data_IF_314532115026
#
_entry.id   IF_314532115026
#
_cell.length_a   1.000
_cell.length_b   1.000
_cell.length_c   1.000
_cell.angle_alpha   90.00
_cell.angle_beta   90.00
_cell.angle_gamma   90.00
#
_symmetry.space_group_name_H-M   'P 1'
#
loop_
_entity.id
_entity.type
_entity.pdbx_description
1 polymer ?
#
# COMPACT_ATOMS: atom_id res chain seq x y z
N UNK A 1 -21.05 6.37 12.22
CA UNK A 1 -20.80 5.19 13.72
C UNK A 1 -19.06 6.02 13.27
N UNK A 2 -18.60 6.37 12.80
CA UNK A 2 -17.05 6.63 13.20
C UNK A 2 -16.98 8.10 14.01
N UNK A 3 -17.58 8.99 13.00
CA UNK A 3 -17.53 10.58 13.98
C UNK A 3 -18.40 10.05 15.52
N UNK A 4 -19.14 9.65 15.48
CA UNK A 4 -20.00 9.30 16.62
C UNK A 4 -19.07 8.45 18.06
N UNK A 5 -17.96 8.00 17.51
CA UNK A 5 -17.35 6.78 18.12
C UNK A 5 -16.22 7.66 18.81
N UNK A 6 -15.79 8.97 17.53
CA UNK A 6 -14.65 10.11 17.77
C UNK A 6 -15.42 10.96 19.26
N UNK A 7 -16.49 11.56 18.79
CA UNK A 7 -17.37 12.32 19.79
C UNK A 7 -17.37 11.88 21.18
N UNK A 8 -17.77 10.27 21.49
CA UNK A 8 -17.54 9.77 22.49
C UNK A 8 -16.16 9.75 23.05
N UNK A 9 -15.25 9.00 22.67
CA UNK A 9 -14.10 9.21 22.74
C UNK A 9 -13.27 10.52 23.52
N UNK A 10 -13.58 10.96 22.73
CA UNK A 10 -13.14 12.66 23.25
C UNK A 10 -14.05 13.31 24.41
N UNK A 11 -15.03 13.15 24.91
CA UNK A 11 -16.81 13.82 25.17
C UNK A 11 -16.62 13.15 26.46
N UNK A 12 -16.30 11.60 26.77
CA UNK A 12 -16.78 10.38 27.70
C UNK A 12 -15.13 10.19 28.36
N UNK A 13 -14.81 9.74 27.78
CA UNK A 13 -12.88 8.60 27.79
C UNK A 13 -12.12 9.43 27.93
N UNK A 14 -12.15 11.28 27.63
CA UNK A 14 -11.24 12.26 28.14
C UNK A 14 -9.80 11.49 27.88
N UNK A 15 -9.56 10.59 26.90
CA UNK A 15 -7.74 9.94 27.12
C UNK A 15 -6.83 11.27 26.19
N UNK A 16 -6.10 11.61 26.80
CA UNK A 16 -5.05 12.23 26.02
C UNK A 16 -4.23 11.17 25.26
N UNK A 17 -3.81 12.37 23.94
CA UNK A 17 -2.65 11.22 23.31
C UNK A 17 -1.47 11.24 23.99
N UNK A 18 -1.02 9.44 24.29
CA UNK A 18 0.01 9.06 24.49
C UNK A 18 0.61 8.43 23.16
N UNK A 19 1.80 8.53 23.57
CA UNK A 19 3.20 7.36 22.57
C UNK A 19 3.03 6.35 23.19
N UNK A 20 2.97 5.69 21.89
CA UNK A 20 2.84 4.13 21.56
C UNK A 20 4.12 3.26 22.68
N UNK A 21 4.66 3.96 23.45
CA UNK A 21 5.45 3.10 24.71
C UNK A 21 3.78 2.63 25.72
N UNK A 22 3.37 3.51 25.74
CA UNK A 22 1.96 3.26 26.22
C UNK A 22 0.90 2.71 26.07
N UNK A 23 0.97 1.53 27.04
CA UNK A 23 -0.31 0.15 26.12
C UNK A 23 -1.30 0.80 26.53
N UNK A 24 -2.53 1.12 26.04
CA UNK A 24 -3.79 1.02 26.04
C UNK A 24 -4.53 0.03 25.15
N UNK A 25 -6.24 0.16 26.17
CA UNK A 25 -7.13 -0.93 25.62
C UNK A 25 -7.57 -0.93 24.19
N UNK A 26 -7.50 0.19 23.53
CA UNK A 26 -7.52 0.83 22.01
C UNK A 26 -7.07 0.22 21.18
N UNK A 27 -5.47 0.32 21.27
CA UNK A 27 -4.28 -0.37 20.55
C UNK A 27 -4.64 -2.15 20.18
N UNK A 28 -4.98 -2.10 21.48
CA UNK A 28 -5.16 -4.17 21.22
C UNK A 28 -6.33 -4.38 20.53
N UNK A 29 -7.25 -3.61 20.61
CA UNK A 29 -8.73 -3.86 19.55
C UNK A 29 -8.50 -3.53 18.06
N UNK A 30 -7.50 -2.65 17.65
CA UNK A 30 -7.11 -2.29 16.39
C UNK A 30 -6.25 -2.94 15.87
N UNK A 31 -4.83 -3.62 16.72
CA UNK A 31 -4.15 -4.78 16.10
C UNK A 31 -5.18 -6.20 15.67
N UNK A 32 -5.74 -6.47 16.60
CA UNK A 32 -6.72 -7.16 16.37
C UNK A 32 -7.94 -7.48 15.27
N UNK A 33 -8.43 -6.22 15.08
CA UNK A 33 -9.12 -5.90 14.02
C UNK A 33 -8.38 -5.93 12.41
N UNK A 34 -7.14 -5.25 12.76
CA UNK A 34 -6.17 -5.15 11.30
C UNK A 34 -5.41 -6.37 11.00
N UNK A 35 -5.21 -7.32 12.48
CA UNK A 35 -4.50 -8.78 12.01
C UNK A 35 -6.03 -9.35 10.86
N UNK A 36 -7.12 -9.24 12.17
CA UNK A 36 -8.19 -10.27 11.62
C UNK A 36 -8.41 -9.81 9.62
N UNK A 37 -8.49 -8.48 9.43
CA UNK A 37 -9.20 -8.16 8.33
C UNK A 37 -8.25 -8.49 6.95
N UNK A 38 -6.95 -8.01 7.62
CA UNK A 38 -5.75 -8.41 6.41
C UNK A 38 -5.29 -9.83 6.17
N UNK A 39 -5.65 -10.80 7.17
CA UNK A 39 -5.34 -12.40 7.61
C UNK A 39 -3.90 -12.52 7.61
N UNK A 40 -3.35 -11.51 7.84
CA UNK A 40 -1.42 -11.10 8.29
C UNK A 40 -1.23 -11.73 9.79
N UNK A 41 -0.36 -12.04 9.81
CA UNK A 41 0.02 -12.68 11.31
C UNK A 41 -0.10 -11.50 12.39
N UNK A 42 1.16 -10.41 12.31
CA UNK A 42 0.99 -9.37 13.19
C UNK A 42 0.52 -7.74 12.34
N UNK A 43 0.86 -6.81 13.45
CA UNK A 43 0.61 -5.46 13.15
C UNK A 43 1.86 -4.47 13.79
N UNK A 44 2.15 -3.48 13.07
CA UNK A 44 2.32 -2.41 13.49
C UNK A 44 2.08 -1.34 12.69
N UNK A 45 1.35 -0.06 13.93
CA UNK A 45 0.84 0.81 13.70
C UNK A 45 1.63 1.64 12.90
N UNK A 46 1.01 3.04 12.61
CA UNK A 46 2.30 4.07 11.62
C UNK A 46 0.89 5.37 12.12
N UNK A 47 1.06 6.87 11.27
CA UNK A 47 0.12 7.77 11.58
C UNK A 47 0.04 7.94 9.88
N UNK A 48 1.22 8.24 8.86
CA UNK A 48 0.51 8.13 7.56
C UNK A 48 1.31 6.78 7.01
N UNK A 49 0.63 7.14 5.26
CA UNK A 49 0.73 6.04 4.68
C UNK A 49 2.54 5.87 4.10
N UNK A 50 3.22 7.45 3.87
CA UNK A 50 4.68 7.13 4.00
C UNK A 50 5.62 6.63 5.13
N UNK A 51 4.76 6.90 5.95
CA UNK A 51 5.72 6.53 7.38
C UNK A 51 5.54 4.48 7.38
N UNK A 52 4.35 4.13 6.85
CA UNK A 52 3.83 2.63 6.68
C UNK A 52 4.95 1.88 5.69
N UNK A 53 4.73 2.35 4.37
CA UNK A 53 6.05 2.13 3.31
C UNK A 53 7.67 2.40 4.00
N UNK A 54 7.77 3.20 4.30
CA UNK A 54 9.46 3.49 4.78
C UNK A 54 9.57 1.97 6.15
N UNK A 55 8.68 1.88 6.42
CA UNK A 55 8.71 0.82 7.85
C UNK A 55 9.07 -0.71 6.96
N UNK A 56 7.95 -0.97 5.95
CA UNK A 56 8.11 -1.79 4.59
C UNK A 56 8.94 -2.01 4.28
N UNK A 57 9.56 -1.05 3.65
CA UNK A 57 11.01 -1.09 2.79
C UNK A 57 11.85 -1.71 4.20
N UNK A 58 12.21 -0.78 5.03
CA UNK A 58 13.20 -1.21 6.29
C UNK A 58 12.86 -2.73 6.63
N UNK A 59 11.94 -3.09 7.11
CA UNK A 59 11.57 -4.68 7.12
C UNK A 59 12.03 -5.52 6.12
N UNK A 60 11.53 -5.52 5.09
CA UNK A 60 12.10 -6.03 3.95
C UNK A 60 14.19 -5.89 3.95
N UNK A 61 14.74 -4.97 4.31
CA UNK A 61 16.14 -4.53 4.22
C UNK A 61 16.37 -5.66 5.23
N UNK A 62 15.72 -5.23 6.52
CA UNK A 62 15.97 -6.31 7.98
C UNK A 62 16.06 -7.83 7.67
N UNK A 63 15.08 -8.00 7.13
CA UNK A 63 15.00 -9.31 6.63
C UNK A 63 15.67 -9.91 5.31
N UNK A 64 16.15 -9.33 4.69
CA UNK A 64 17.19 -9.59 3.61
C UNK A 64 18.44 -9.87 4.40
N UNK A 65 18.81 -8.89 5.68
CA UNK A 65 20.22 -9.53 5.87
C UNK A 65 20.36 -10.21 7.44
N UNK A 66 19.01 -10.45 7.66
CA UNK A 66 18.58 -11.45 9.53
C UNK A 66 18.45 -12.65 8.18
N UNK A 67 17.08 -13.16 7.83
CA UNK A 67 17.21 -14.26 7.60
C UNK A 67 17.40 -14.65 6.35
N UNK A 68 17.52 -13.87 5.33
CA UNK A 68 17.77 -14.42 3.74
C UNK A 68 19.62 -14.49 3.74
N UNK A 69 19.82 -13.64 4.87
CA UNK A 69 22.21 -13.92 5.29
C UNK A 69 22.14 -13.02 4.03
N UNK A 70 21.99 -12.08 3.34
CA UNK A 70 22.01 -10.86 2.26
C UNK A 70 23.83 -10.04 2.79
N UNK A 71 24.45 -10.07 2.32
CA UNK A 71 26.26 -9.36 2.80
C UNK A 71 25.44 -7.71 3.00
N UNK A 72 26.11 -7.27 3.68
CA UNK A 72 25.78 -5.99 4.43
C UNK A 72 26.19 -5.03 3.23
N UNK A 73 25.65 -4.24 3.18
CA UNK A 73 25.32 -3.45 2.23
C UNK A 73 25.52 -3.66 0.92
N UNK A 74 24.91 -4.98 0.49
CA UNK A 74 24.55 -5.42 -0.46
C UNK A 74 22.60 -5.62 -1.01
N UNK A 75 22.26 -5.40 0.21
CA UNK A 75 20.47 -5.98 -0.18
C UNK A 75 19.92 -4.63 -1.29
N UNK A 76 19.03 -5.67 -1.87
CA UNK A 76 18.47 -4.77 -2.86
C UNK A 76 16.84 -4.96 -2.72
N UNK A 77 15.87 -3.74 -2.97
CA UNK A 77 14.64 -3.35 -3.20
C UNK A 77 14.00 -3.30 -4.21
N UNK A 78 13.55 -3.98 -5.04
CA UNK A 78 12.99 -3.91 -6.88
C UNK A 78 11.54 -3.23 -6.15
N UNK A 79 11.73 -2.04 -7.12
CA UNK A 79 10.35 -1.54 -7.28
C UNK A 79 9.82 -1.52 -8.99
N UNK A 80 8.91 -1.08 -9.11
CA UNK A 80 8.36 -0.39 -10.30
C UNK A 80 8.86 0.61 -10.92
N UNK A 81 8.53 0.68 -12.19
CA UNK A 81 8.24 2.40 -13.01
C UNK A 81 6.95 3.00 -12.57
N UNK A 82 6.97 4.26 -12.42
CA UNK A 82 5.84 5.08 -12.30
C UNK A 82 5.10 4.67 -10.60
N UNK A 83 5.41 4.15 -10.08
CA UNK A 83 5.41 4.10 -8.59
C UNK A 83 5.03 5.26 -7.40
N UNK A 84 4.03 5.50 -6.42
CA UNK A 84 4.20 6.28 -5.51
C UNK A 84 3.82 5.98 -3.98
N UNK A 85 5.04 5.73 -3.33
CA UNK A 85 4.74 5.72 -1.84
C UNK A 85 4.95 6.47 -1.33
N UNK A 86 5.08 7.44 -1.37
CA UNK A 86 4.94 8.87 -0.41
C UNK A 86 6.38 10.30 -1.01
N UNK A 87 6.58 10.76 -0.14
CA UNK A 87 7.04 12.02 -0.32
C UNK A 87 8.59 12.02 0.67
N UNK A 88 8.42 11.27 1.37
CA UNK A 88 9.69 10.89 2.24
C UNK A 88 11.31 10.54 1.66
N UNK A 89 12.23 10.90 2.12
CA UNK A 89 13.75 10.49 0.91
C UNK A 89 13.44 9.07 0.24
N UNK A 90 13.42 8.26 1.14
CA UNK A 90 12.94 6.66 0.71
C UNK A 90 12.39 6.71 -0.35
N UNK A 91 11.03 6.92 -0.09
CA UNK A 91 9.73 7.07 -1.37
C UNK A 91 10.30 7.66 -2.76
N UNK A 92 10.98 8.78 -2.48
CA UNK A 92 11.33 9.40 -3.66
C UNK A 92 12.99 8.96 -4.16
N UNK A 93 13.55 8.04 -3.53
CA UNK A 93 14.40 7.39 -4.06
C UNK A 93 13.65 6.22 -4.50
N UNK A 94 12.80 5.64 -4.38
CA UNK A 94 12.41 4.81 -5.46
C UNK A 94 11.55 5.27 -6.59
N UNK A 95 10.95 6.22 -6.66
CA UNK A 95 10.24 6.74 -7.97
C UNK A 95 11.51 6.97 -8.62
N UNK A 96 10.98 7.09 -9.90
CA UNK A 96 11.45 7.54 -11.28
C UNK A 96 10.31 8.56 -12.13
N UNK A 97 9.53 9.29 -11.08
CA UNK A 97 9.09 10.76 -11.34
C UNK A 97 10.30 11.81 -11.39
N UNK A 98 10.73 12.56 -12.00
CA UNK A 98 11.12 13.89 -12.25
C UNK A 98 10.62 14.65 -11.50
N UNK A 99 9.88 15.14 -11.07
CA UNK A 99 9.06 16.10 -10.71
C UNK A 99 8.90 15.67 -8.56
N UNK A 100 9.01 14.38 -8.53
CA UNK A 100 9.37 14.02 -7.12
C UNK A 100 11.06 13.77 -6.62
N UNK A 101 11.32 13.83 -7.76
CA UNK A 101 13.36 13.83 -7.36
C UNK A 101 14.04 14.68 -7.35
N UNK A 102 13.51 15.90 -8.17
CA UNK A 102 14.55 17.12 -8.68
C UNK A 102 14.72 17.63 -7.25
N UNK A 103 16.19 17.55 -7.19
CA UNK A 103 17.11 18.35 -6.33
C UNK A 103 16.90 17.81 -5.13
N UNK A 104 16.47 16.54 -4.94
CA UNK A 104 16.06 15.81 -3.50
C UNK A 104 17.36 15.09 -2.92
N UNK A 105 18.66 14.73 -4.12
CA UNK A 105 19.43 13.85 -3.93
C UNK A 105 20.41 14.23 -2.58
N UNK A 106 21.42 13.20 -2.61
CA UNK A 106 21.50 11.85 -2.96
C UNK A 106 20.51 10.57 -2.17
N UNK A 107 20.14 10.08 -3.05
CA UNK A 107 19.38 9.03 -2.81
C UNK A 107 19.79 7.93 -2.11
N UNK A 108 18.70 7.08 -1.46
CA UNK A 108 19.42 6.07 -1.02
C UNK A 108 19.79 4.88 -1.82
N UNK A 109 20.80 3.91 -1.72
CA UNK A 109 21.53 2.96 -2.07
C UNK A 109 20.62 1.78 -2.21
N UNK A 110 20.60 0.32 -3.20
CA UNK A 110 20.15 -0.45 -3.14
C UNK A 110 18.78 -0.64 -3.66
N UNK A 111 18.78 0.18 -4.00
CA UNK A 111 16.89 0.17 -5.32
C UNK A 111 16.94 0.11 -6.46
N UNK A 112 16.54 -0.92 -7.16
CA UNK A 112 16.10 -1.05 -8.50
C UNK A 112 15.01 -1.05 -9.06
N UNK A 113 14.86 -0.37 -10.22
CA UNK A 113 13.22 -0.57 -10.69
C UNK A 113 12.85 -1.23 -11.92
N UNK A 114 11.74 -1.85 -12.23
CA UNK A 114 11.54 -2.35 -13.34
C UNK A 114 10.44 -2.26 -14.48
N UNK A 115 10.24 -2.15 -15.13
CA UNK A 115 8.90 -1.63 -15.76
C UNK A 115 7.21 -2.43 -14.88
N UNK A 116 6.35 -1.67 -14.51
CA UNK A 116 5.53 -2.01 -14.73
C UNK A 116 4.80 -3.46 -14.62
N UNK A 117 3.97 -4.28 -14.89
CA UNK A 117 3.48 -5.37 -15.74
C UNK A 117 4.37 -5.99 -16.72
N UNK A 118 5.52 -5.70 -16.30
CA UNK A 118 6.37 -6.46 -17.21
C UNK A 118 7.18 -7.70 -16.75
N UNK A 119 6.77 -9.17 -16.44
CA UNK A 119 7.24 -10.27 -16.30
C UNK A 119 8.64 -10.64 -16.49
N UNK A 120 9.00 -10.49 -17.79
CA UNK A 120 9.72 -10.89 -18.24
C UNK A 120 11.05 -10.20 -17.91
N UNK A 121 10.98 -8.57 -17.71
CA UNK A 121 11.87 -7.54 -16.87
C UNK A 121 12.33 -8.11 -15.60
N UNK A 122 11.55 -8.68 -14.67
CA UNK A 122 11.24 -9.31 -13.46
C UNK A 122 12.17 -10.60 -13.19
N UNK A 123 11.89 -10.88 -14.09
CA UNK A 123 12.17 -12.78 -14.38
C UNK A 123 13.53 -11.90 -14.55
N UNK A 124 14.32 -11.43 -15.12
CA UNK A 124 15.39 -11.33 -15.79
C UNK A 124 16.12 -10.96 -14.99
N UNK A 125 15.86 -10.14 -14.06
CA UNK A 125 16.42 -9.22 -12.61
C UNK A 125 16.62 -10.15 -11.77
N UNK A 126 15.55 -11.19 -11.11
CA UNK A 126 15.01 -12.10 -10.26
C UNK A 126 16.82 -13.36 -10.48
N UNK A 127 16.97 -13.52 -12.12
CA UNK A 127 17.96 -14.59 -12.30
C UNK A 127 18.89 -14.14 -11.82
N UNK A 128 19.65 -12.68 -12.32
CA UNK A 128 20.83 -12.34 -12.54
C UNK A 128 21.24 -11.44 -10.93
N UNK A 129 20.31 -11.24 -9.94
CA UNK A 129 20.19 -10.69 -8.35
C UNK A 129 19.74 -11.17 -7.60
N UNK A 130 19.04 -12.17 -7.40
CA UNK A 130 18.03 -12.64 -7.03
C UNK A 130 18.73 -12.52 -5.55
N UNK A 131 19.64 -13.05 -5.65
CA UNK A 131 20.34 -13.61 -4.07
C UNK A 131 20.59 -12.23 -3.22
N UNK A 132 20.70 -11.40 -3.98
CA UNK A 132 20.99 -9.89 -3.01
C UNK A 132 19.52 -9.25 -3.21
N UNK A 133 18.61 -9.66 -4.00
CA UNK A 133 17.46 -8.77 -3.29
C UNK A 133 16.48 -9.55 -2.63
N UNK A 134 16.14 -8.56 -1.32
CA UNK A 134 15.22 -9.22 -0.18
C UNK A 134 13.83 -9.07 -0.65
N UNK A 135 13.46 -7.85 -1.72
CA UNK A 135 12.06 -7.94 -1.69
C UNK A 135 11.52 -7.38 -3.36
N UNK A 136 10.18 -7.51 -3.61
CA UNK A 136 9.64 -6.72 -4.95
C UNK A 136 8.71 -6.28 -3.84
N UNK A 137 8.73 -4.57 -3.68
CA UNK A 137 7.81 -3.67 -3.39
C UNK A 137 6.99 -2.73 -4.11
N UNK A 138 5.55 -2.53 -4.07
CA UNK A 138 4.82 -2.63 -5.23
C UNK A 138 3.26 -1.97 -5.08
N UNK A 139 2.48 -1.52 -5.45
CA UNK A 139 1.17 -1.00 -5.67
C UNK A 139 1.01 -2.44 -6.06
N UNK A 140 -0.18 -3.02 -5.95
CA UNK A 140 -1.34 -3.94 -6.77
C UNK A 140 -2.01 -3.37 -7.94
N UNK A 141 -2.29 -2.33 -7.74
CA UNK A 141 -2.56 -1.24 -8.58
C UNK A 141 -1.95 -0.23 -8.86
N UNK A 142 -1.13 0.68 -9.56
CA UNK A 142 -0.23 2.16 -9.81
C UNK A 142 -2.02 2.58 -9.30
N UNK A 143 -1.70 4.11 -8.33
CA UNK A 143 -2.87 5.07 -8.24
C UNK A 143 -2.51 6.25 -8.85
N UNK A 144 -1.26 7.14 -8.94
CA UNK A 144 -0.57 8.41 -9.16
C UNK A 144 -0.74 8.05 -10.62
N UNK A 145 0.15 7.02 -10.87
CA UNK A 145 0.60 6.85 -12.60
C UNK A 145 -0.72 6.87 -13.86
N UNK A 146 -1.79 6.90 -13.38
CA UNK A 146 -3.30 7.21 -13.98
C UNK A 146 -3.85 5.65 -13.18
N UNK A 147 -4.00 4.75 -12.36
CA UNK A 147 -4.93 3.91 -12.38
C UNK A 147 -4.54 2.47 -13.08
N UNK A 148 -3.02 2.40 -13.26
CA UNK A 148 -2.70 1.33 -14.22
C UNK A 148 -3.14 -0.12 -13.30
N UNK A 149 -3.75 -0.63 -14.34
CA UNK A 149 -4.14 -2.01 -13.33
C UNK A 149 -3.08 -2.99 -14.80
N UNK A 150 -2.62 -4.29 -14.28
CA UNK A 150 -2.21 -5.30 -14.44
C UNK A 150 -2.61 -6.25 -14.98
N UNK A 151 -2.08 -6.68 -15.81
CA UNK A 151 -2.93 -8.45 -16.51
C UNK A 151 -3.03 -9.37 -15.32
N UNK A 152 -4.59 -9.84 -15.45
CA UNK A 152 -5.23 -11.03 -14.77
C UNK A 152 -3.92 -12.14 -14.22
N UNK A 153 -3.02 -11.93 -15.38
CA UNK A 153 -1.94 -13.31 -14.55
C UNK A 153 -0.32 -13.08 -14.11
N UNK A 154 -0.20 -11.25 -14.00
CA UNK A 154 0.91 -10.90 -13.49
C UNK A 154 1.44 -11.17 -12.43
N UNK A 155 0.55 -10.64 -11.32
CA UNK A 155 0.60 -11.21 -10.09
C UNK A 155 0.36 -12.69 -9.88
N UNK A 156 -0.15 -13.80 -10.23
CA UNK A 156 0.24 -15.35 -9.78
C UNK A 156 1.55 -15.47 -10.42
N UNK A 157 2.13 -14.66 -11.85
CA UNK A 157 3.43 -15.06 -11.72
C UNK A 157 4.42 -14.21 -11.23
N UNK A 158 3.93 -13.00 -10.68
CA UNK A 158 5.53 -12.62 -9.48
C UNK A 158 5.32 -13.26 -7.91
N UNK A 159 4.13 -13.52 -7.74
CA UNK A 159 4.42 -14.45 -6.39
C UNK A 159 4.71 -15.77 -6.92
N UNK A 160 4.93 -16.13 -7.95
CA UNK A 160 5.83 -18.00 -7.94
C UNK A 160 6.91 -17.19 -8.63
N UNK A 161 7.88 -15.90 -8.83
CA UNK A 161 8.93 -15.63 -9.24
C UNK A 161 9.33 -15.38 -8.07
N UNK A 162 8.64 -14.31 -6.93
CA UNK A 162 9.47 -14.27 -5.62
C UNK A 162 9.42 -15.64 -4.26
N UNK A 163 8.87 -16.52 -5.11
CA UNK A 163 8.92 -17.91 -4.10
C UNK A 163 10.06 -18.47 -4.44
N UNK A 164 10.11 -18.68 -5.83
CA UNK A 164 11.13 -19.26 -6.46
C UNK A 164 12.48 -19.20 -5.76
N UNK A 165 13.06 -17.27 -6.21
CA UNK A 165 13.98 -16.85 -5.25
C UNK A 165 13.87 -16.42 -4.10
N UNK A 166 13.29 -16.97 -3.06
CA UNK A 166 12.79 -16.43 -1.94
C UNK A 166 13.16 -15.01 -1.90
N UNK A 167 12.05 -14.16 -1.82
CA UNK A 167 12.25 -12.62 -2.64
C UNK A 167 10.44 -12.84 -1.75
N UNK A 168 10.81 -11.24 -1.18
CA UNK A 168 9.56 -10.75 -0.50
C UNK A 168 8.73 -10.57 -1.37
N UNK A 169 7.12 -10.31 -1.33
CA UNK A 169 6.44 -9.76 -2.11
C UNK A 169 5.56 -8.90 -1.40
N UNK A 170 6.29 -7.66 -1.08
CA UNK A 170 5.65 -6.48 -0.32
C UNK A 170 4.39 -5.35 -1.16
N UNK A 171 3.37 -5.24 -0.70
CA UNK A 171 2.71 -4.56 -1.40
C UNK A 171 2.39 -3.29 -0.85
N UNK A 172 2.05 -2.14 -1.64
CA UNK A 172 1.40 -0.75 -1.23
C UNK A 172 -0.11 -0.52 -1.33
N UNK A 173 -0.55 -0.89 0.06
CA UNK A 173 -2.39 -1.14 -0.10
C UNK A 173 -2.56 0.30 0.45
N UNK A 174 -1.84 1.21 0.60
CA UNK A 174 -2.46 2.79 1.44
C UNK A 174 -3.28 3.20 0.14
N UNK A 175 -3.50 2.88 -1.01
CA UNK A 175 -4.77 3.80 -2.01
C UNK A 175 -5.36 2.60 -2.28
N UNK A 176 -4.70 1.52 -2.91
CA UNK A 176 -5.56 0.25 -3.29
C UNK A 176 -6.54 -0.36 -2.35
N UNK A 177 -5.99 -0.66 -1.40
CA UNK A 177 -6.94 -1.02 0.43
C UNK A 177 -8.18 -0.55 0.60
N UNK A 178 -9.12 -0.73 1.88
CA UNK A 178 -10.20 -0.97 2.75
C UNK A 178 -11.38 -0.45 1.31
N UNK A 179 -11.27 -1.47 0.48
CA UNK A 179 -12.68 -1.66 -0.05
C UNK A 179 -12.53 -0.51 -1.52
N UNK A 180 -11.75 -0.07 -1.98
CA UNK A 180 -11.67 0.74 -3.24
C UNK A 180 -12.14 0.50 -4.04
N UNK A 181 -11.37 -0.85 -4.40
CA UNK A 181 -10.99 -1.79 -6.11
C UNK A 181 -12.33 -2.59 -5.51
N UNK A 182 -12.89 -3.15 -4.61
CA UNK A 182 -13.84 -3.75 -4.83
C UNK A 182 -14.04 -5.22 -4.21
N UNK A 183 -12.73 -5.30 -3.58
CA UNK A 183 -12.11 -6.26 -2.57
C UNK A 183 -11.66 -5.70 -1.23
N UNK A 184 -11.29 -6.28 0.02
CA UNK A 184 -11.13 -5.19 1.25
C UNK A 184 -9.38 -4.82 0.70
N UNK A 185 -8.97 -5.72 0.14
CA UNK A 185 -7.30 -5.27 -0.50
C UNK A 185 -7.31 -6.28 -1.34
N UNK A 186 -6.29 -5.37 -2.42
CA UNK A 186 -6.41 -5.43 -3.93
C UNK A 186 -5.76 -6.66 -4.26
N UNK A 187 -4.87 -7.21 -3.32
CA UNK A 187 -4.12 -8.40 -4.14
C UNK A 187 -5.28 -9.22 -3.60
N UNK A 188 -6.27 -9.57 -2.96
CA UNK A 188 -7.24 -10.02 -3.28
C UNK A 188 -8.42 -10.56 -4.49
N UNK A 189 -8.24 -9.53 -5.06
CA UNK A 189 -8.61 -9.74 -6.21
C UNK A 189 -7.81 -10.44 -7.28
N UNK A 190 -6.51 -10.43 -6.74
CA UNK A 190 -5.42 -11.08 -8.17
C UNK A 190 -5.11 -12.89 -7.58
N UNK A 191 -5.86 -13.23 -6.39
CA UNK A 191 -5.93 -14.71 -5.67
C UNK A 191 -4.30 -14.80 -5.35
N UNK A 192 -3.18 -13.54 -4.78
CA UNK A 192 -1.78 -13.35 -4.16
C UNK A 192 -2.32 -13.51 -2.96
N UNK A 193 -1.19 -13.69 -1.93
CA UNK A 193 -0.70 -13.71 -0.73
C UNK A 193 0.54 -13.32 -0.82
N UNK A 194 0.66 -12.15 -0.23
CA UNK A 194 1.43 -10.97 0.35
C UNK A 194 2.70 -11.21 0.94
N UNK A 195 3.80 -11.34 1.31
CA UNK A 195 4.12 -11.46 2.61
C UNK A 195 4.14 -9.97 3.66
N UNK A 196 3.95 -9.16 3.27
CA UNK A 196 4.04 -8.14 3.73
C UNK A 196 3.22 -6.40 2.98
N UNK A 197 2.62 -5.96 4.08
CA UNK A 197 1.37 -4.96 3.65
C UNK A 197 1.63 -3.60 3.85
N UNK A 198 2.09 -2.52 3.49
CA UNK A 198 1.44 -1.30 3.90
C UNK A 198 -0.10 -0.60 3.64
N UNK A 199 -0.81 -0.28 4.83
CA UNK A 199 -2.27 0.45 4.69
C UNK A 199 -1.84 1.97 5.29
N UNK A 200 -3.00 2.49 4.95
CA UNK A 200 -3.19 3.52 4.94
C UNK A 200 -4.49 4.56 4.44
N UNK A 201 -4.22 5.84 4.11
CA UNK A 201 -5.80 6.25 3.77
C UNK A 201 -6.76 6.15 4.01
N UNK A 202 -7.36 5.18 3.72
CA UNK A 202 -9.35 4.80 4.21
C UNK A 202 -9.05 4.47 5.37
N UNK A 203 -7.89 3.73 5.76
CA UNK A 203 -7.93 3.19 7.10
C UNK A 203 -8.28 3.89 8.09
N UNK A 204 -8.46 5.40 8.36
CA UNK A 204 -8.24 6.29 8.85
C UNK A 204 -9.80 7.30 8.69
N UNK A 205 -11.04 6.43 8.13
CA UNK A 205 -12.44 6.44 7.66
C UNK A 205 -12.51 8.10 7.27
N UNK A 206 -11.39 8.39 6.84
CA UNK A 206 -11.76 9.85 6.66
C UNK A 206 -11.98 10.95 7.68
N UNK A 207 -11.51 10.87 8.66
CA UNK A 207 -11.56 11.50 10.57
C UNK A 207 -10.07 11.54 10.58
N UNK A 208 -9.24 10.63 10.46
CA UNK A 208 -7.71 11.27 11.01
C UNK A 208 -6.91 10.76 10.07
N UNK A 209 -5.15 11.00 9.96
CA UNK A 209 -4.18 9.80 9.65
C UNK A 209 -4.13 8.28 10.48
N UNK A 210 -4.38 7.14 10.08
CA UNK A 210 -3.92 6.00 10.73
C UNK A 210 -3.42 5.48 9.51
N UNK A 211 -2.24 4.54 9.85
CA UNK A 211 -1.88 3.88 9.01
C UNK A 211 -0.97 2.49 9.76
N UNK A 212 -0.73 1.59 9.25
CA UNK A 212 -0.01 0.16 9.47
C UNK A 212 0.70 -0.28 8.76
N UNK A 213 1.32 -1.05 8.98
CA UNK A 213 2.24 -2.46 8.44
C UNK A 213 1.71 -3.79 8.81
N UNK A 214 1.08 -4.68 7.48
CA UNK A 214 0.85 -5.85 8.30
C UNK A 214 1.46 -6.94 7.34
N UNK A 215 2.02 -8.01 8.05
CA UNK A 215 2.68 -9.00 7.82
C UNK A 215 3.08 -10.12 8.48
N UNK A 216 3.72 -11.14 7.84
CA UNK A 216 4.35 -12.26 8.46
C UNK A 216 4.66 -12.02 9.83
N UNK A 217 4.63 -13.06 10.69
CA UNK A 217 5.28 -13.11 11.59
C UNK A 217 7.01 -13.01 11.59
N UNK A 218 8.14 -13.68 11.01
CA UNK A 218 8.80 -14.05 11.04
C UNK A 218 9.82 -12.68 10.18
N UNK A 219 9.07 -11.52 9.50
CA UNK A 219 9.45 -10.83 8.59
C UNK A 219 9.22 -9.58 10.10
N UNK A 220 7.99 -9.80 10.61
CA UNK A 220 7.55 -8.38 11.91
C UNK A 220 8.53 -8.79 13.03
N UNK A 221 9.27 -10.06 13.33
CA UNK A 221 9.83 -10.24 14.28
C UNK A 221 10.92 -10.29 13.99
N UNK A 222 11.63 -9.73 13.69
CA UNK A 222 13.11 -9.17 12.99
C UNK A 222 13.15 -7.86 13.82
N UNK A 223 11.97 -7.43 13.81
CA UNK A 223 12.06 -5.47 14.71
C UNK A 223 12.30 -6.50 16.35
N UNK A 224 13.36 -5.30 16.72
CA UNK A 224 13.88 -5.32 18.52
C UNK A 224 13.69 -4.40 19.08
N UNK A 225 13.21 -4.08 20.39
CA UNK A 225 13.29 -3.19 21.34
C UNK A 225 14.31 -1.94 20.85
N UNK A 226 13.42 -0.76 20.32
CA UNK A 226 14.31 0.54 20.33
C UNK A 226 15.36 0.41 18.49
N UNK A 227 14.46 -0.59 17.82
CA UNK A 227 15.09 -0.90 16.71
C UNK A 227 14.17 -0.19 15.28
N UNK A 228 13.00 -0.12 16.09
CA UNK A 228 11.70 0.65 15.47
C UNK A 228 10.85 1.45 16.19
N UNK A 229 10.45 2.72 15.90
CA UNK A 229 9.28 3.53 17.01
C UNK A 229 8.40 4.47 15.87
N UNK A 230 7.38 4.86 16.48
CA UNK A 230 6.26 6.52 16.25
C UNK A 230 5.70 6.98 17.02
N UNK A 231 6.12 7.71 17.77
CA UNK A 231 5.51 8.57 18.69
C UNK A 231 4.14 8.17 18.75
N UNK A 232 3.14 8.31 17.67
CA UNK A 232 1.40 8.82 17.35
C UNK A 232 1.18 7.21 16.62
N UNK A 233 2.19 6.53 16.47
CA UNK A 233 1.65 5.31 15.98
C UNK A 233 0.80 4.34 16.87
N UNK A 234 -0.78 4.10 16.68
CA UNK A 234 -1.66 3.65 17.64
C UNK A 234 -2.04 4.32 18.45
N UNK A 235 -2.07 5.69 18.65
CA UNK A 235 -2.52 6.51 19.66
C UNK A 235 -3.88 6.20 19.74
N UNK A 236 -4.59 6.51 20.68
CA UNK A 236 -5.88 5.92 21.74
C UNK A 236 -6.91 6.57 20.50
N UNK A 237 -6.81 7.74 20.09
CA UNK A 237 -8.14 8.24 19.07
C UNK A 237 -8.19 7.76 18.00
N UNK A 238 -6.46 7.74 17.43
CA UNK A 238 -6.56 6.70 16.00
C UNK A 238 -6.64 4.90 15.76
N UNK A 239 -6.46 4.80 17.15
CA UNK A 239 -6.71 3.03 17.30
C UNK A 239 -8.60 2.86 17.31
N UNK A 240 -8.98 3.92 17.94
CA UNK A 240 -10.58 3.71 17.87
C UNK A 240 -10.96 4.28 16.73
N UNK A 241 -10.35 5.24 16.05
CA UNK A 241 -10.77 5.58 14.26
C UNK A 241 -10.29 3.82 13.52
N UNK A 242 -9.48 3.81 13.25
CA UNK A 242 -9.21 2.66 12.85
C UNK A 242 -10.07 1.56 12.84
N UNK A 243 -10.54 0.61 14.19
CA UNK A 243 -11.11 -0.38 14.64
C UNK A 243 -12.88 0.28 13.75
N UNK A 244 -13.68 1.47 14.13
CA UNK A 244 -14.57 1.68 13.51
C UNK A 244 -14.56 1.86 11.85
N UNK A 245 -13.40 2.14 11.63
CA UNK A 245 -13.44 1.93 10.18
C UNK A 245 -13.26 1.10 9.50
N UNK A 246 -12.46 -0.48 10.25
CA UNK A 246 -12.32 -1.56 9.21
C UNK A 246 -14.19 -2.19 9.92
N UNK A 247 -14.73 -1.88 11.28
CA UNK A 247 -15.62 -2.36 11.15
C UNK A 247 -16.88 -1.80 10.57
N UNK A 248 -17.17 -0.38 10.00
CA UNK A 248 -17.50 -0.01 9.16
C UNK A 248 -17.59 -0.91 7.56
N UNK A 249 -16.59 -0.72 7.07
CA UNK A 249 -15.71 -1.54 5.78
C UNK A 249 -16.61 -2.67 5.70
N UNK A 250 -16.74 -3.80 6.95
CA UNK A 250 -17.17 -4.67 6.82
C UNK A 250 -18.74 -4.74 7.06
N UNK A 251 -19.30 -4.46 8.18
CA UNK A 251 -20.58 -3.96 8.75
C UNK A 251 -21.24 -3.92 7.38
N UNK A 252 -21.01 -2.71 6.81
CA UNK A 252 -21.80 -2.17 5.24
C UNK A 252 -21.36 -2.73 3.78
N UNK A 253 -20.64 -3.65 4.13
CA UNK A 253 -20.00 -4.64 2.88
C UNK A 253 -19.48 -3.33 1.59
N UNK A 254 -18.81 -2.47 2.24
CA UNK A 254 -18.25 -1.20 1.21
C UNK A 254 -17.53 -1.96 -0.06
N UNK A 255 -16.54 -2.99 0.35
CA UNK A 255 -15.99 -3.35 -0.51
C UNK A 255 -17.61 -4.16 -1.84
N UNK A 256 -18.22 -4.72 -1.43
CA UNK A 256 -19.32 -5.40 -1.99
C UNK A 256 -19.55 -4.26 -3.38
N UNK A 257 -20.35 -2.98 -2.17
CA UNK A 257 -20.98 -1.60 -2.72
C UNK A 257 -19.78 -1.09 -3.97
N UNK A 258 -18.63 -1.07 -3.79
CA UNK A 258 -17.03 -0.58 -4.89
C UNK A 258 -17.53 -1.50 -5.63
N UNK A 259 -17.45 -2.90 -5.75
CA UNK A 259 -17.41 -3.33 -6.77
C UNK A 259 -19.08 -3.29 -7.77
N UNK A 260 -19.82 -3.14 -6.87
CA UNK A 260 -21.18 -2.95 -7.59
C UNK A 260 -21.07 -1.70 -8.54
N UNK A 261 -21.01 -0.53 -7.54
CA UNK A 261 -20.74 0.80 -7.85
C UNK A 261 -19.96 1.30 -9.08
N UNK A 262 -18.47 0.35 -9.20
CA UNK A 262 -17.40 1.17 -9.96
C UNK A 262 -17.95 0.18 -11.31
N UNK A 263 -18.60 -0.80 -11.55
CA UNK A 263 -19.31 -1.60 -12.73
C UNK A 263 -20.15 -0.47 -13.35
N UNK A 264 -20.98 0.15 -12.64
CA UNK A 264 -22.09 0.89 -13.00
C UNK A 264 -21.17 2.22 -13.58
N UNK A 265 -19.93 2.77 -12.88
CA UNK A 265 -19.41 3.79 -13.12
C UNK A 265 -18.48 3.83 -14.67
N UNK A 266 -17.96 2.25 -14.33
CA UNK A 266 -17.26 1.80 -15.79
C UNK A 266 -17.84 1.82 -16.93
N UNK A 267 -19.14 1.11 -17.03
CA UNK A 267 -20.32 1.03 -18.25
C UNK A 267 -20.57 2.78 -18.93
N UNK A 268 -20.57 3.57 -17.55
CA UNK A 268 -20.78 4.97 -18.20
C UNK A 268 -19.59 5.61 -18.86
N UNK A 269 -18.37 4.99 -18.54
CA UNK A 269 -17.26 5.55 -19.00
C UNK A 269 -16.56 5.02 -20.46
N UNK A 270 -17.74 3.78 -20.82
CA UNK A 270 -16.86 3.03 -22.00
C UNK A 270 -18.15 3.30 -22.64
N UNK A 271 -19.82 4.10 -21.90
CA UNK A 271 -20.86 4.74 -22.95
C UNK A 271 -20.40 6.31 -23.45
N UNK A 272 -19.46 6.98 -22.71
CA UNK A 272 -18.84 8.14 -23.31
C UNK A 272 -17.57 7.96 -23.84
N UNK A 273 -16.59 6.88 -23.74
CA UNK A 273 -15.68 6.46 -24.72
C UNK A 273 -16.52 6.30 -26.68
N UNK A 274 -17.12 5.55 -26.40
CA UNK A 274 -17.84 5.33 -27.36
C UNK A 274 -18.86 6.39 -28.23
N UNK A 275 -19.14 7.21 -27.39
CA UNK A 275 -19.86 8.43 -27.95
C UNK A 275 -18.90 9.61 -28.53
N UNK A 276 -17.30 9.32 -27.78
CA UNK A 276 -16.70 10.53 -28.19
C UNK A 276 -14.93 9.82 -28.35
N UNK A 277 -15.14 8.95 -29.34
CA UNK A 277 -13.86 7.84 -29.40
C UNK A 277 -12.45 8.79 -30.04
N UNK A 278 -12.52 9.45 -30.79
CA UNK A 278 -11.48 10.97 -30.78
C UNK A 278 -10.68 11.60 -29.40
N UNK A 279 -11.98 11.54 -28.52
CA UNK A 279 -11.32 12.08 -27.25
C UNK A 279 -10.88 11.49 -26.10
N UNK A 280 -11.22 10.51 -26.26
CA UNK A 280 -11.31 9.67 -25.00
C UNK A 280 -10.36 8.03 -25.14
N UNK A 281 -8.77 7.36 -25.03
CA UNK A 281 -7.88 6.99 -25.68
C UNK A 281 -8.34 5.67 -24.93
N UNK A 282 -8.76 5.51 -23.38
CA UNK A 282 -8.77 4.57 -22.43
C UNK A 282 -9.52 4.57 -21.41
N UNK A 283 -10.38 3.40 -20.80
CA UNK A 283 -11.06 3.50 -19.87
C UNK A 283 -10.20 2.20 -18.55
N UNK A 284 -10.38 2.21 -17.72
CA UNK A 284 -9.27 1.27 -16.73
C UNK A 284 -9.91 1.53 -15.27
N UNK A 285 -9.99 0.39 -14.48
CA UNK A 285 -10.09 0.25 -13.22
C UNK A 285 -10.59 -0.78 -12.27
N UNK A 286 -10.58 -1.01 -11.31
CA UNK A 286 -11.29 -1.71 -10.63
C UNK A 286 -11.86 -1.39 -9.16
N UNK A 287 -13.68 -1.62 -9.14
CA UNK A 287 -13.85 -1.11 -8.08
C UNK A 287 -14.12 0.40 -8.19
N UNK A 288 -13.90 1.39 -6.91
CA UNK A 288 -13.95 2.90 -7.20
C UNK A 288 -12.53 3.15 -7.47
N UNK A 289 -11.47 3.01 -8.07
CA UNK A 289 -10.24 3.22 -8.38
C UNK A 289 -10.48 2.62 -9.48
N UNK A 290 -10.71 4.24 -11.06
CA UNK A 290 -11.22 4.12 -12.00
C UNK A 290 -10.44 5.15 -12.75
N UNK A 291 -10.71 5.67 -14.26
CA UNK A 291 -10.34 6.40 -14.55
C UNK A 291 -10.41 5.86 -16.42
N UNK A 292 -10.75 7.32 -16.76
CA UNK A 292 -10.49 6.95 -18.62
C UNK A 292 -8.68 8.35 -18.58
N UNK A 293 -8.36 8.00 -19.63
CA UNK A 293 -7.99 8.97 -20.39
C UNK A 293 -8.26 9.31 -21.54
N UNK A 294 -7.69 10.79 -21.93
CA UNK A 294 -7.81 11.69 -23.29
C UNK A 294 -6.56 11.28 -24.01
N UNK A 295 -6.82 11.26 -24.98
CA UNK A 295 -5.92 11.52 -26.53
C UNK A 295 -5.39 12.65 -26.28
N UNK A 296 -5.49 13.81 -25.90
CA UNK A 296 -4.46 15.10 -26.47
C UNK A 296 -4.57 16.14 -25.04
N UNK A 297 -3.21 16.10 -24.17
CA UNK A 297 -2.57 16.31 -23.41
C UNK A 297 -2.73 17.50 -23.07
N UNK A 298 -2.98 18.24 -24.68
CA UNK A 298 -2.98 20.01 -24.83
C UNK A 298 -4.02 20.77 -24.12
N UNK A 299 -5.10 20.21 -23.72
CA UNK A 299 -6.30 20.61 -23.01
C UNK A 299 -6.38 21.04 -21.75
N UNK A 300 -5.00 20.46 -20.51
CA UNK A 300 -4.68 20.06 -19.41
C UNK A 300 -4.32 20.95 -19.11
N UNK A 301 -4.15 22.28 -19.65
CA UNK A 301 -2.83 23.17 -19.28
C UNK A 301 -3.43 23.99 -18.11
N UNK A 302 -3.14 23.35 -16.87
CA UNK A 302 -3.61 23.88 -15.52
C UNK A 302 -3.99 23.40 -14.37
N UNK A 303 -4.07 21.77 -14.50
CA UNK A 303 -4.65 20.90 -13.15
C UNK A 303 -3.39 19.67 -13.31
N UNK A 304 -2.30 19.46 -13.38
CA UNK A 304 -1.70 18.40 -12.47
C UNK A 304 -2.07 17.81 -11.49
#
# INVERSE_FOLDING_TARGET
EIVDAVIHHLQKEKLPTVPRSIRHKYMSAFLLAATSITGMDKVVPKVSGAESWELTFKLCRRWGYQVKQIPENECIIVGATGNFHGRTLAAVSMSDDPDSRGDFGPFLPGIELVPYNDIDALKKLFEEKGDKIAAYSVEPIQGEAGVIVPDDDYWPEVQKLCKKHNILLAMDEVQTGFGRTGANFAYQLFNVQPDIIGCGKAAGGGILPVSFVAGKKEIIDTLTPGSEGSTFGGYPLASVVGVYAIKTLVDLKLAENARVRGKLLMNHFNDIKNEFPDKIKETRGKGLLTAFEMHDEKHLDGHK
#
